data_IF_773412013206
#
_entry.id   IF_773412013206
#
_cell.length_a   1.000
_cell.length_b   1.000
_cell.length_c   1.000
_cell.angle_alpha   90.00
_cell.angle_beta   90.00
_cell.angle_gamma   90.00
#
_symmetry.space_group_name_H-M   'P 1'
#
loop_
_entity.id
_entity.type
_entity.pdbx_description
1 polymer ?
#
# COMPACT_ATOMS: atom_id res chain seq x y z
N UNK A 1 -23.87 0.11 -3.43
CA UNK A 1 -22.87 0.02 -3.00
C UNK A 1 -21.98 -1.23 -3.68
N UNK A 2 -20.84 -1.30 -3.57
CA UNK A 2 -19.97 -2.06 -4.42
C UNK A 2 -20.31 -3.44 -3.60
N UNK A 3 -20.68 -4.78 -3.96
CA UNK A 3 -20.66 -6.33 -3.26
C UNK A 3 -19.27 -7.17 -3.62
N UNK A 4 -18.62 -6.48 -4.44
CA UNK A 4 -17.00 -7.39 -4.97
C UNK A 4 -16.29 -6.54 -5.36
N UNK A 5 -14.98 -7.10 -5.82
CA UNK A 5 -14.09 -5.96 -6.11
C UNK A 5 -14.13 -5.82 -7.57
N UNK A 6 -14.49 -6.89 -8.13
CA UNK A 6 -15.26 -6.71 -9.66
C UNK A 6 -16.51 -5.19 -10.19
N UNK A 7 -16.65 -4.28 -9.07
CA UNK A 7 -17.71 -3.70 -9.10
C UNK A 7 -16.77 -1.99 -8.79
N UNK A 8 -15.81 -1.99 -8.27
CA UNK A 8 -14.58 -1.05 -7.91
C UNK A 8 -14.76 -0.14 -9.12
N UNK A 9 -14.77 1.09 -8.58
CA UNK A 9 -14.74 2.48 -9.62
C UNK A 9 -13.26 2.44 -9.95
N UNK A 10 -12.28 1.56 -10.72
CA UNK A 10 -11.25 2.05 -11.70
C UNK A 10 -10.98 2.58 -13.02
N UNK A 11 -9.69 2.77 -13.33
CA UNK A 11 -9.57 3.39 -14.73
C UNK A 11 -8.51 2.46 -14.83
N UNK A 12 -9.45 1.21 -15.96
CA UNK A 12 -8.17 0.30 -16.21
C UNK A 12 -7.19 0.11 -18.25
N UNK A 13 -7.70 1.27 -18.45
CA UNK A 13 -7.46 1.28 -19.89
C UNK A 13 -6.05 1.82 -19.95
N UNK A 14 -4.89 1.66 -20.05
CA UNK A 14 -3.65 1.74 -20.07
C UNK A 14 -2.85 0.31 -20.62
N UNK A 15 -2.12 1.51 -21.34
CA UNK A 15 -1.45 0.83 -22.85
C UNK A 15 -0.05 1.38 -22.90
N UNK A 16 0.54 0.72 -24.00
CA UNK A 16 1.87 2.03 -23.94
C UNK A 16 2.08 3.13 -24.78
N UNK A 17 0.70 3.29 -25.14
CA UNK A 17 0.43 5.14 -25.50
C UNK A 17 0.35 5.43 -24.49
N UNK A 18 -0.91 4.92 -23.97
CA UNK A 18 -1.49 5.60 -22.53
C UNK A 18 -1.41 4.88 -21.02
N UNK A 19 0.10 5.36 -20.43
CA UNK A 19 0.74 4.65 -19.11
C UNK A 19 -0.16 5.30 -18.05
N UNK A 20 0.09 4.40 -17.17
CA UNK A 20 -0.41 4.98 -15.98
C UNK A 20 0.52 5.43 -15.26
N UNK A 21 -0.43 6.90 -14.45
CA UNK A 21 0.61 7.98 -13.97
C UNK A 21 1.47 7.92 -13.36
N UNK A 22 1.52 6.83 -12.62
CA UNK A 22 2.43 6.83 -11.21
C UNK A 22 3.61 5.85 -11.96
N UNK A 23 3.59 5.14 -13.00
CA UNK A 23 4.65 4.94 -13.53
C UNK A 23 5.34 5.70 -14.93
N UNK A 24 4.62 6.69 -15.50
CA UNK A 24 4.71 7.36 -16.49
C UNK A 24 6.14 8.72 -15.21
N UNK A 25 5.36 9.00 -14.22
CA UNK A 25 5.85 9.84 -13.69
C UNK A 25 7.62 9.02 -12.69
N UNK A 26 7.76 8.39 -12.33
CA UNK A 26 8.79 7.20 -12.09
C UNK A 26 9.66 7.61 -13.17
N UNK A 27 8.75 7.27 -14.90
CA UNK A 27 10.26 6.72 -15.62
C UNK A 27 10.62 8.12 -16.36
N UNK A 28 9.83 9.34 -15.96
CA UNK A 28 10.16 10.36 -16.50
C UNK A 28 10.90 11.24 -16.10
N UNK A 29 11.03 10.98 -14.60
CA UNK A 29 11.48 11.66 -13.64
C UNK A 29 12.63 11.36 -12.50
N UNK A 30 12.49 9.96 -12.53
CA UNK A 30 13.10 9.22 -11.41
C UNK A 30 12.92 10.08 -9.76
N UNK A 31 12.31 10.33 -9.64
CA UNK A 31 11.84 11.19 -8.44
C UNK A 31 11.31 10.56 -7.08
N UNK A 32 10.75 9.08 -7.33
CA UNK A 32 9.71 8.52 -6.39
C UNK A 32 10.70 7.47 -5.47
N UNK A 33 10.62 8.04 -3.74
CA UNK A 33 11.41 6.65 -2.71
C UNK A 33 10.85 5.74 -1.91
N UNK A 34 10.84 4.90 -1.21
CA UNK A 34 9.80 4.25 -0.77
C UNK A 34 10.26 4.65 0.85
N UNK A 35 9.06 5.19 1.65
CA UNK A 35 8.91 5.75 2.45
C UNK A 35 9.26 5.47 3.98
N UNK A 36 10.31 5.26 4.35
CA UNK A 36 10.90 4.64 6.18
C UNK A 36 9.31 4.63 6.79
N UNK A 37 8.57 5.95 6.63
CA UNK A 37 7.25 5.70 7.51
C UNK A 37 6.56 4.61 7.20
N UNK A 38 6.27 4.16 5.80
CA UNK A 38 5.53 3.15 5.58
C UNK A 38 6.33 1.66 6.03
N UNK A 39 7.49 1.61 5.27
CA UNK A 39 8.12 0.03 5.90
C UNK A 39 7.85 -0.32 7.49
N UNK A 40 8.21 1.24 8.34
CA UNK A 40 8.05 0.56 9.79
C UNK A 40 6.75 0.08 9.84
N UNK A 41 5.42 0.72 9.61
CA UNK A 41 4.04 0.27 9.75
C UNK A 41 4.08 -1.42 9.09
N UNK A 42 4.45 -1.48 8.12
CA UNK A 42 4.69 -2.90 7.49
C UNK A 42 5.38 -3.85 8.46
N UNK A 43 6.69 -3.51 9.00
CA UNK A 43 7.07 -4.05 9.70
C UNK A 43 6.80 -4.57 11.16
N UNK A 44 6.65 -3.43 11.61
CA UNK A 44 5.81 -4.01 13.05
C UNK A 44 4.33 -4.49 13.07
N UNK A 45 3.72 -4.93 11.61
CA UNK A 45 2.64 -5.79 11.67
C UNK A 45 2.98 -7.12 10.99
N UNK A 46 4.19 -7.47 10.63
CA UNK A 46 4.55 -8.48 10.13
C UNK A 46 3.80 -8.56 8.32
N UNK A 47 3.46 -7.37 7.79
CA UNK A 47 2.69 -7.47 6.71
C UNK A 47 3.50 -7.97 5.69
N UNK A 48 2.79 -9.16 4.86
CA UNK A 48 2.90 -10.09 3.88
C UNK A 48 3.58 -9.50 2.41
N UNK A 49 3.20 -7.75 2.51
CA UNK A 49 3.60 -6.85 1.77
C UNK A 49 4.55 -6.36 1.71
N UNK A 50 5.73 -6.29 2.76
CA UNK A 50 6.55 -5.89 2.59
C UNK A 50 8.03 -6.39 2.20
N UNK A 51 7.80 -7.75 1.81
CA UNK A 51 8.94 -8.31 1.14
C UNK A 51 8.46 -8.50 -0.70
N UNK A 52 6.78 -7.96 -0.74
CA UNK A 52 6.37 -7.84 -1.96
C UNK A 52 6.42 -6.82 -2.89
N UNK A 53 6.05 -5.81 -2.32
CA UNK A 53 6.46 -4.53 -2.70
C UNK A 53 7.48 -3.60 -3.14
N UNK A 54 8.74 -4.12 -2.33
CA UNK A 54 9.97 -3.38 -2.43
C UNK A 54 10.89 -3.56 -3.39
N UNK A 55 11.59 -3.15 -4.05
CA UNK A 55 12.35 -2.78 -5.33
C UNK A 55 13.68 -2.46 -4.06
N UNK A 56 14.55 -3.12 -4.76
CA UNK A 56 15.89 -2.28 -3.93
C UNK A 56 17.13 -1.44 -5.03
N UNK A 57 17.79 -0.75 -4.51
CA UNK A 57 18.50 0.36 -4.93
C UNK A 57 18.65 0.12 -6.28
N UNK A 58 19.25 -1.13 -6.69
CA UNK A 58 19.77 -1.03 -7.99
C UNK A 58 19.01 -1.63 -9.18
N UNK A 59 17.65 -2.18 -8.70
CA UNK A 59 16.52 -2.05 -9.73
C UNK A 59 16.57 -3.28 -10.38
N UNK A 60 16.96 -4.13 -9.53
CA UNK A 60 16.90 -5.65 -10.41
C UNK A 60 16.53 -6.53 -8.88
N UNK A 61 15.38 -6.59 -8.41
CA UNK A 61 14.92 -7.78 -7.83
C UNK A 61 14.48 -6.61 -6.65
N UNK A 62 12.83 -7.72 -6.07
CA UNK A 62 12.01 -7.12 -5.07
C UNK A 62 13.23 -7.49 -3.83
N UNK A 63 12.75 -6.74 -2.34
CA UNK A 63 13.78 -6.90 -1.25
C UNK A 63 12.44 -6.74 0.18
N UNK A 64 13.13 -7.36 1.01
CA UNK A 64 12.72 -7.29 2.13
C UNK A 64 13.60 -6.60 3.65
N UNK A 65 12.77 -6.65 4.16
CA UNK A 65 13.71 -5.77 5.44
C UNK A 65 14.79 -6.64 6.01
N UNK A 66 15.31 -7.59 5.63
CA UNK A 66 16.19 -8.52 6.43
C UNK A 66 17.58 -8.12 5.02
N UNK A 67 16.91 -7.35 3.63
CA UNK A 67 18.03 -7.46 2.95
C UNK A 67 19.01 -6.37 3.03
N UNK A 68 20.23 -6.44 3.23
CA UNK A 68 21.27 -5.05 3.52
C UNK A 68 20.91 -4.29 2.99
N UNK A 69 20.22 -4.35 1.53
CA UNK A 69 20.14 -3.19 0.55
C UNK A 69 19.05 -2.60 0.89
N UNK A 70 18.26 -3.66 1.68
CA UNK A 70 16.83 -2.55 2.18
C UNK A 70 16.79 -1.00 2.67
N UNK A 71 17.00 0.09 2.31
CA UNK A 71 17.54 1.24 2.64
C UNK A 71 15.70 2.02 1.99
N UNK A 72 15.33 2.55 3.10
CA UNK A 72 13.96 3.64 3.30
C UNK A 72 14.32 5.15 3.51
N UNK A 73 13.75 6.33 2.39
CA UNK A 73 13.64 7.54 2.57
C UNK A 73 12.84 7.99 4.08
N UNK A 74 13.89 8.70 4.83
CA UNK A 74 12.91 9.87 5.40
C UNK A 74 12.47 10.41 5.81
N UNK A 75 11.03 10.55 5.65
CA UNK A 75 10.46 11.76 5.63
C UNK A 75 10.94 13.35 5.80
N UNK A 76 10.58 14.05 4.81
CA UNK A 76 11.37 15.35 4.61
C UNK A 76 12.48 15.58 4.80
N UNK A 77 13.57 13.96 4.15
CA UNK A 77 14.78 13.97 4.13
C UNK A 77 15.40 15.03 2.50
N UNK A 78 16.33 15.31 2.27
CA UNK A 78 17.32 15.89 1.09
C UNK A 78 16.91 15.06 -0.27
N UNK A 79 16.34 15.67 -1.04
CA UNK A 79 16.26 14.64 -2.34
C UNK A 79 16.89 14.67 -3.19
N UNK A 80 18.14 15.48 -2.92
CA UNK A 80 19.77 14.71 -3.56
C UNK A 80 19.79 13.50 -3.26
N UNK A 81 19.12 12.39 -2.45
CA UNK A 81 19.23 11.26 -1.97
C UNK A 81 18.72 10.23 -2.32
N UNK A 82 17.35 10.65 -3.10
CA UNK A 82 16.44 9.65 -3.25
C UNK A 82 17.28 9.00 -4.33
N UNK A 83 17.86 8.78 -4.99
CA UNK A 83 18.16 7.56 -5.79
C UNK A 83 18.57 6.70 -5.06
N UNK A 84 19.39 6.78 -4.13
CA UNK A 84 20.25 5.59 -2.85
C UNK A 84 19.21 4.98 -2.25
N UNK A 85 17.24 4.92 -2.27
CA UNK A 85 16.36 4.59 -1.71
C UNK A 85 15.26 3.57 -2.39
N UNK A 86 15.46 2.45 -1.97
CA UNK A 86 14.51 1.56 -2.56
C UNK A 86 13.43 2.34 -3.20
N UNK A 87 12.90 1.84 -4.18
CA UNK A 87 11.21 2.29 -4.91
C UNK A 87 10.63 1.27 -4.56
N UNK A 88 9.24 1.42 -4.91
CA UNK A 88 8.56 0.57 -4.60
C UNK A 88 7.54 -0.02 -6.06
N UNK A 89 7.01 -1.55 -6.32
CA UNK A 89 7.07 -2.00 -7.47
C UNK A 89 5.80 -0.83 -8.48
N UNK A 90 5.24 -0.65 -7.67
CA UNK A 90 4.16 0.05 -8.22
C UNK A 90 4.57 1.12 -9.10
N UNK A 91 5.94 1.79 -9.27
CA UNK A 91 5.92 2.76 -9.58
C UNK A 91 6.58 1.91 -11.63
N UNK A 92 6.56 0.60 -11.35
CA UNK A 92 7.04 0.04 -12.78
C UNK A 92 5.16 -0.86 -12.97
N UNK A 93 4.27 -0.27 -12.56
CA UNK A 93 2.90 -0.82 -12.41
C UNK A 93 2.15 -0.31 -14.11
N UNK A 94 2.89 -0.66 -15.07
CA UNK A 94 2.32 0.39 -16.16
C UNK A 94 1.02 0.37 -16.84
N UNK A 95 0.68 -0.73 -16.42
CA UNK A 95 -1.22 -1.00 -16.48
C UNK A 95 -1.86 -1.26 -15.69
N UNK A 96 -1.23 -1.18 -14.50
CA UNK A 96 -2.05 -1.17 -13.49
C UNK A 96 -3.50 -0.53 -13.50
N UNK A 97 -4.38 -0.81 -12.71
CA UNK A 97 -5.75 0.48 -12.93
C UNK A 97 -5.43 1.33 -11.51
N UNK A 98 -5.86 2.47 -11.68
CA UNK A 98 -5.71 3.62 -11.08
C UNK A 98 -7.38 3.33 -10.29
N UNK A 99 -7.19 3.18 -8.97
CA UNK A 99 -8.35 3.07 -8.33
C UNK A 99 -8.94 4.92 -7.79
N UNK A 100 -10.24 5.19 -8.21
CA UNK A 100 -10.55 5.61 -7.73
C UNK A 100 -11.82 5.93 -6.49
N UNK A 101 -12.55 4.28 -6.10
CA UNK A 101 -13.02 3.82 -5.06
C UNK A 101 -12.67 2.88 -5.23
N UNK A 102 -12.02 1.81 -4.50
CA UNK A 102 -11.98 0.71 -3.99
C UNK A 102 -13.00 -0.05 -3.54
N UNK A 103 -13.28 -1.67 -3.58
CA UNK A 103 -13.89 -2.28 -2.50
C UNK A 103 -13.55 -2.32 -1.31
N UNK A 104 -12.22 -2.74 -1.06
CA UNK A 104 -11.62 -2.31 0.37
C UNK A 104 -11.87 -1.02 1.00
N UNK A 105 -11.84 0.33 0.27
CA UNK A 105 -11.71 1.76 0.65
C UNK A 105 -13.28 1.63 1.58
N UNK A 106 -14.21 1.26 0.66
CA UNK A 106 -15.76 0.78 1.31
C UNK A 106 -15.94 -0.14 2.74
N UNK A 107 -14.84 -0.97 2.54
CA UNK A 107 -14.88 -1.70 3.42
C UNK A 107 -14.62 -1.08 4.83
N UNK A 108 -13.36 -0.36 5.10
CA UNK A 108 -12.75 -0.10 5.30
C UNK A 108 -13.80 1.18 6.00
N UNK A 109 -14.18 2.04 5.23
CA UNK A 109 -15.32 3.18 5.84
C UNK A 109 -16.49 2.53 6.29
N UNK A 110 -16.87 1.58 6.31
CA UNK A 110 -17.58 0.45 7.02
C UNK A 110 -17.12 0.06 8.04
N UNK A 111 -16.36 -0.45 8.50
CA UNK A 111 -15.69 -0.46 9.39
C UNK A 111 -15.24 0.27 10.53
N UNK A 112 -14.97 1.84 10.06
CA UNK A 112 -14.86 2.53 10.63
C UNK A 112 -15.63 3.17 11.16
N UNK A 113 -16.93 3.65 10.52
CA UNK A 113 -17.95 3.44 11.05
C UNK A 113 -18.82 2.75 12.07
N UNK A 114 -18.58 1.20 12.03
CA UNK A 114 -18.75 0.61 13.06
C UNK A 114 -18.31 0.40 14.08
N UNK A 115 -16.87 1.00 14.17
CA UNK A 115 -16.05 1.28 14.92
C UNK A 115 -16.77 2.58 16.13
N UNK A 116 -17.05 3.63 15.62
CA UNK A 116 -17.83 4.81 15.73
C UNK A 116 -18.55 4.97 16.61
N UNK A 117 -19.58 3.90 16.12
CA UNK A 117 -21.08 3.58 17.02
C UNK A 117 -20.60 2.66 17.99
N UNK A 118 -18.91 2.08 18.25
CA UNK A 118 -19.14 1.59 19.67
C UNK A 118 -19.50 -0.43 19.31
N UNK A 119 -19.43 -0.69 18.00
CA UNK A 119 -19.79 -1.85 16.92
C UNK A 119 -18.90 -2.67 16.94
N UNK A 120 -17.25 -2.64 17.51
CA UNK A 120 -16.57 -3.48 17.07
C UNK A 120 -16.29 -4.77 17.00
N UNK A 121 -17.67 -5.41 17.44
CA UNK A 121 -17.80 -6.92 17.13
C UNK A 121 -18.13 -7.17 15.76
N UNK A 122 -18.67 -6.10 15.61
CA UNK A 122 -19.42 -6.10 13.90
C UNK A 122 -18.53 -5.53 13.03
N UNK A 123 -17.57 -4.80 13.17
CA UNK A 123 -16.36 -4.20 12.15
C UNK A 123 -15.26 -5.40 12.28
N UNK A 124 -14.97 -5.85 13.24
CA UNK A 124 -13.88 -7.43 12.86
C UNK A 124 -13.95 -7.74 11.45
N UNK A 125 -15.27 -8.75 11.34
CA UNK A 125 -15.44 -9.15 10.11
C UNK A 125 -15.21 -8.28 8.58
N UNK A 126 -15.66 -7.21 8.91
CA UNK A 126 -15.75 -6.40 8.17
C UNK A 126 -14.02 -5.91 7.26
N UNK A 127 -13.48 -5.73 9.18
CA UNK A 127 -11.99 -5.13 8.48
C UNK A 127 -10.77 -6.88 8.34
N UNK A 128 -11.35 -7.73 8.27
CA UNK A 128 -10.99 -8.75 7.94
C UNK A 128 -10.83 -8.94 6.22
N UNK A 129 -12.56 -8.46 5.73
CA UNK A 129 -12.24 -8.23 3.90
C UNK A 129 -12.02 -7.51 3.62
N UNK A 130 -11.73 -6.27 4.53
CA UNK A 130 -11.12 -5.48 3.54
C UNK A 130 -9.35 -5.10 3.62
N UNK A 131 -8.59 -6.16 4.58
CA UNK A 131 -7.60 -6.50 4.35
C UNK A 131 -7.01 -7.21 3.44
N UNK A 132 -7.89 -8.31 3.26
CA UNK A 132 -7.91 -9.68 2.37
C UNK A 132 -7.94 -8.65 0.52
N UNK A 133 -9.10 -7.93 0.86
CA UNK A 133 -9.67 -7.42 -0.83
C UNK A 133 -7.84 -6.11 -1.44
N UNK A 134 -7.62 -5.73 0.28
CA UNK A 134 -6.50 -4.53 -0.54
C UNK A 134 -4.91 -5.23 -0.57
N UNK A 135 -4.76 -6.95 -0.10
CA UNK A 135 -3.85 -7.24 -0.51
C UNK A 135 -3.77 -7.82 -1.73
N UNK A 136 -5.33 -8.55 -1.96
CA UNK A 136 -5.39 -9.32 -3.73
C UNK A 136 -5.50 -7.78 -4.60
N UNK A 137 -5.67 -6.57 -4.42
CA UNK A 137 -5.51 -5.36 -5.05
C UNK A 137 -4.03 -5.09 -5.50
N UNK A 138 -3.05 -5.51 -3.95
CA UNK A 138 -1.89 -5.36 -4.27
C UNK A 138 -1.30 -6.40 -5.62
N UNK A 139 -1.37 -7.57 -5.37
CA UNK A 139 -1.01 -8.35 -6.06
C UNK A 139 -1.47 -8.18 -7.18
N UNK A 140 -2.59 -7.39 -7.93
CA UNK A 140 -2.75 -7.21 -9.60
C UNK A 140 -2.07 -5.96 -9.64
N UNK A 141 -1.63 -5.25 -8.69
CA UNK A 141 -0.68 -4.35 -9.47
C UNK A 141 0.78 -4.75 -9.49
N UNK A 142 1.63 -5.65 -8.28
CA UNK A 142 2.43 -6.61 -8.87
C UNK A 142 2.75 -7.34 -9.89
N UNK A 143 1.56 -8.28 -9.79
CA UNK A 143 1.82 -8.75 -11.73
C UNK A 143 1.50 -7.98 -12.60
N UNK A 144 1.09 -6.71 -12.43
CA UNK A 144 1.25 -6.12 -13.92
C UNK A 144 2.49 -5.01 -13.86
N UNK A 145 3.12 -5.11 -13.00
CA UNK A 145 4.51 -4.55 -12.78
C UNK A 145 5.52 -5.81 -13.43
N UNK A 146 5.45 -7.16 -13.01
CA UNK A 146 6.41 -7.91 -13.06
C UNK A 146 6.47 -8.27 -14.80
N UNK A 147 4.95 -7.96 -15.31
CA UNK A 147 4.54 -8.12 -16.58
C UNK A 147 5.06 -6.92 -17.73
N UNK A 148 5.26 -5.56 -17.25
CA UNK A 148 5.54 -4.31 -17.87
C UNK A 148 6.89 -4.65 -19.16
N UNK A 149 6.81 -4.06 -19.88
CA UNK A 149 7.91 -4.51 -21.30
C UNK A 149 9.02 -3.18 -20.23
N UNK A 150 8.68 -2.31 -19.98
CA UNK A 150 9.57 -1.84 -19.31
C UNK A 150 10.53 -2.82 -18.18
N UNK A 151 9.80 -3.53 -17.29
CA UNK A 151 10.59 -3.86 -16.33
C UNK A 151 11.28 -5.08 -17.13
N UNK A 152 10.61 -5.97 -17.93
CA UNK A 152 11.47 -7.45 -18.32
C UNK A 152 12.55 -6.68 -19.33
N UNK A 153 12.50 -5.78 -20.02
CA UNK A 153 13.08 -5.06 -21.28
C UNK A 153 14.51 -4.46 -20.79
N UNK A 154 14.58 -3.40 -19.73
CA UNK A 154 15.35 -2.51 -19.34
C UNK A 154 15.97 -2.73 -17.59
N UNK A 155 15.09 -3.27 -16.70
CA UNK A 155 15.35 -3.00 -15.35
C UNK A 155 16.08 -4.77 -15.26
N UNK A 156 15.51 -6.08 -15.71
CA UNK A 156 15.78 -7.09 -15.16
C UNK A 156 15.19 -7.76 -14.01
N UNK A 157 14.31 -7.25 -13.86
CA UNK A 157 13.39 -7.10 -12.34
C UNK A 157 13.22 -8.43 -12.13
N UNK A 158 13.55 -9.09 -10.89
CA UNK A 158 13.36 -10.31 -10.77
C UNK A 158 12.90 -10.49 -9.52
N UNK A 159 11.78 -11.34 -9.66
CA UNK A 159 10.90 -11.63 -8.77
C UNK A 159 11.71 -12.59 -7.58
N UNK A 160 11.37 -12.76 -6.21
CA UNK A 160 12.28 -13.52 -5.29
C UNK A 160 11.53 -13.75 -4.25
N UNK A 161 9.79 -13.21 -4.54
CA UNK A 161 9.38 -13.29 -3.47
C UNK A 161 8.24 -13.89 -3.63
N UNK A 162 7.48 -15.18 -3.00
CA UNK A 162 6.13 -15.86 -3.49
C UNK A 162 5.08 -14.65 -3.72
N UNK A 163 3.88 -14.74 -4.25
CA UNK A 163 3.03 -14.14 -4.02
C UNK A 163 2.05 -14.42 -2.96
N UNK A 164 1.26 -13.12 -2.84
CA UNK A 164 0.62 -13.10 -1.54
C UNK A 164 -1.05 -13.97 -1.66
N UNK A 165 -1.06 -15.23 -1.17
CA UNK A 165 -2.32 -15.95 -1.24
C UNK A 165 -3.37 -14.97 -0.72
N UNK A 166 -4.42 -15.38 -0.63
CA UNK A 166 -6.06 -15.10 -0.16
C UNK A 166 -5.40 -16.06 1.42
N UNK A 167 -5.00 -17.03 1.39
CA UNK A 167 -4.72 -17.90 2.78
C UNK A 167 -3.64 -17.01 3.62
N UNK A 168 -2.86 -16.26 3.14
CA UNK A 168 -1.74 -15.54 3.72
C UNK A 168 -2.48 -14.25 3.73
N UNK A 169 -3.30 -13.82 3.26
CA UNK A 169 -4.00 -12.58 3.71
C UNK A 169 -4.88 -12.53 5.15
N UNK A 170 -5.85 -13.90 5.08
CA UNK A 170 -6.49 -14.32 6.09
C UNK A 170 -5.39 -14.90 7.40
N UNK A 171 -4.45 -15.24 7.63
CA UNK A 171 -3.57 -15.92 7.98
C UNK A 171 -2.56 -14.04 8.81
N UNK A 172 -2.38 -13.60 8.01
CA UNK A 172 -1.83 -12.11 8.41
C UNK A 172 -2.65 -11.29 9.58
N UNK A 173 -3.98 -11.67 8.91
CA UNK A 173 -5.16 -11.00 9.79
C UNK A 173 -4.95 -11.32 10.78
N UNK A 174 -5.59 -12.97 11.58
CA UNK A 174 -5.86 -13.11 12.16
C UNK A 174 -4.80 -13.03 13.46
N UNK A 175 -3.56 -13.03 12.36
CA UNK A 175 -1.78 -13.31 13.71
C UNK A 175 -1.44 -12.41 14.20
N UNK A 176 -2.01 -11.11 13.04
CA UNK A 176 -1.25 -9.45 13.43
C UNK A 176 -2.27 -8.23 13.42
N UNK A 177 -3.13 -8.92 12.66
CA UNK A 177 -4.16 -7.21 12.54
C UNK A 177 -4.87 -7.24 13.98
N UNK A 178 -5.54 -8.65 14.29
CA UNK A 178 -6.84 -8.93 14.93
C UNK A 178 -6.73 -9.10 16.32
N UNK A 179 -5.35 -9.10 17.10
CA UNK A 179 -4.66 -8.54 18.11
C UNK A 179 -4.88 -6.94 18.59
N UNK A 180 -4.49 -6.79 17.30
CA UNK A 180 -3.99 -4.86 17.59
C UNK A 180 -5.18 -4.38 17.29
N UNK A 181 -6.15 -4.49 16.68
CA UNK A 181 -7.74 -4.20 16.10
C UNK A 181 -8.86 -4.47 17.86
N UNK A 182 -8.14 -5.84 18.78
CA UNK A 182 -9.11 -6.19 19.89
C UNK A 182 -8.63 -4.93 20.86
N UNK A 183 -7.21 -4.76 20.86
CA UNK A 183 -6.69 -3.48 21.87
C UNK A 183 -7.42 -2.30 21.47
N UNK A 184 -7.15 -1.96 20.30
CA UNK A 184 -7.79 -0.58 20.02
C UNK A 184 -8.32 -0.70 18.29
N UNK A 185 -9.36 -0.51 18.53
CA UNK A 185 -10.21 -1.24 17.30
C UNK A 185 -9.97 -0.02 16.04
N UNK A 186 -10.57 1.57 16.84
CA UNK A 186 -10.56 1.92 15.14
C UNK A 186 -9.13 2.45 14.97
N UNK A 187 -7.91 2.83 15.89
CA UNK A 187 -6.70 2.98 15.53
C UNK A 187 -6.57 1.77 14.35
N UNK A 188 -6.78 0.48 14.68
CA UNK A 188 -5.86 0.10 13.51
C UNK A 188 -7.08 -0.25 12.59
N UNK A 189 -7.83 0.17 12.60
CA UNK A 189 -9.04 0.08 10.89
C UNK A 189 -8.46 1.75 9.77
N UNK A 190 -8.21 2.59 10.78
CA UNK A 190 -7.56 3.79 9.82
C UNK A 190 -5.57 3.41 9.39
N UNK A 191 -5.00 2.49 10.52
CA UNK A 191 -4.08 2.03 10.25
C UNK A 191 -4.07 1.12 9.15
N UNK A 192 -4.77 0.13 8.55
CA UNK A 192 -4.59 -0.55 7.71
C UNK A 192 -5.14 -0.20 6.45
N UNK A 193 -6.28 1.24 6.57
CA UNK A 193 -6.83 1.79 5.99
C UNK A 193 -5.96 2.38 4.86
N UNK A 194 -4.37 3.02 5.99
CA UNK A 194 -3.42 3.82 5.57
C UNK A 194 -2.64 2.97 4.51
N UNK A 195 -2.49 1.90 5.26
CA UNK A 195 -1.43 0.88 4.58
C UNK A 195 -2.10 0.68 3.22
N UNK A 196 -3.67 0.31 2.83
CA UNK A 196 -4.44 -0.24 1.93
C UNK A 196 -4.18 0.95 0.58
N UNK A 197 -4.27 2.56 1.29
CA UNK A 197 -3.81 3.00 0.03
C UNK A 197 -2.81 3.28 -0.80
N UNK A 198 -1.51 2.88 -0.28
CA UNK A 198 -0.43 3.14 -0.15
C UNK A 198 0.15 1.52 -1.88
N UNK A 199 0.13 2.80 -2.90
CA UNK A 199 0.01 1.99 -4.62
C UNK A 199 -1.49 1.82 -5.01
N UNK A 200 -2.04 2.30 -4.38
CA UNK A 200 -3.71 2.77 -4.98
C UNK A 200 -3.63 3.82 -5.51
N UNK A 201 -2.81 4.69 -6.95
CA UNK A 201 -2.60 5.91 -6.88
C UNK A 201 -3.89 6.62 -7.37
N UNK A 202 -5.06 6.62 -7.16
CA UNK A 202 -6.05 7.65 -7.15
C UNK A 202 -6.64 7.82 -5.60
N UNK A 203 -6.56 6.96 -4.73
CA UNK A 203 -6.87 6.73 -3.07
C UNK A 203 -6.04 7.82 -2.41
N UNK A 204 -4.66 7.39 -3.02
CA UNK A 204 -3.82 7.90 -2.20
C UNK A 204 -4.29 9.52 -1.37
N UNK A 205 -4.95 10.30 -2.47
CA UNK A 205 -5.40 11.60 -2.08
C UNK A 205 -6.58 11.37 -0.67
N UNK A 206 -7.47 10.57 -0.54
CA UNK A 206 -8.09 10.64 0.86
C UNK A 206 -7.24 9.60 1.93
N UNK A 207 -6.33 8.73 1.92
CA UNK A 207 -5.37 8.92 2.63
C UNK A 207 -4.45 10.21 3.64
N UNK A 208 -4.26 11.67 2.68
CA UNK A 208 -4.27 12.82 3.40
C UNK A 208 -5.46 13.12 4.21
N UNK A 209 -6.78 13.10 3.05
CA UNK A 209 -7.97 13.81 3.87
C UNK A 209 -8.29 12.65 5.48
N UNK A 210 -7.92 11.75 5.37
CA UNK A 210 -8.13 10.87 6.47
C UNK A 210 -6.94 10.91 7.60
N UNK A 211 -5.87 11.51 7.23
CA UNK A 211 -4.98 12.19 7.89
C UNK A 211 -5.06 13.32 8.91
N UNK A 212 -5.72 14.28 8.10
CA UNK A 212 -6.15 15.54 8.15
C UNK A 212 -7.38 15.64 9.36
N UNK A 213 -8.37 14.87 8.93
CA UNK A 213 -9.82 14.44 9.55
C UNK A 213 -9.36 13.97 10.77
N UNK A 214 -8.06 13.08 11.09
CA UNK A 214 -7.83 12.44 12.16
C UNK A 214 -7.07 13.25 12.94
N UNK A 215 -6.63 13.99 12.95
CA UNK A 215 -5.94 15.24 13.39
C UNK A 215 -6.62 16.36 13.98
N UNK A 216 -7.70 16.54 13.33
CA UNK A 216 -9.21 17.34 13.43
C UNK A 216 -10.02 16.93 14.88
N UNK A 217 -9.71 15.40 14.51
CA UNK A 217 -10.76 14.99 16.01
C UNK A 217 -9.72 14.48 16.69
N UNK A 218 -7.99 15.19 16.72
CA UNK A 218 -7.24 14.70 18.19
C UNK A 218 -6.71 13.14 17.89
N UNK A 219 -7.19 12.62 16.96
CA UNK A 219 -6.89 11.18 16.68
C UNK A 219 -5.51 10.89 16.39
N UNK A 220 -4.54 10.80 16.17
CA UNK A 220 -3.00 10.90 16.24
C UNK A 220 -2.66 9.10 15.97
N UNK A 221 -3.87 8.87 14.95
CA UNK A 221 -3.01 7.16 14.87
C UNK A 221 -1.93 6.79 13.70
N UNK A 222 -2.04 8.05 12.89
CA UNK A 222 -1.17 7.77 11.75
C UNK A 222 0.25 9.20 12.25
N UNK A 223 1.39 9.01 12.38
CA UNK A 223 2.33 9.52 13.07
C UNK A 223 3.33 10.04 11.61
N UNK A 224 2.99 10.75 10.88
CA UNK A 224 4.22 10.73 10.00
C UNK A 224 5.52 11.84 10.64
N UNK A 225 7.03 11.14 10.61
CA UNK A 225 7.84 11.79 11.52
C UNK A 225 8.52 12.98 10.19
N UNK A 226 8.39 13.85 10.14
CA UNK A 226 9.06 14.76 9.51
C UNK A 226 10.54 15.01 10.00
N UNK A 227 12.20 14.83 9.70
CA UNK A 227 12.83 15.41 9.70
C UNK A 227 13.11 16.69 9.92
N UNK A 228 12.09 17.93 9.48
CA UNK A 228 12.05 19.22 9.58
C UNK A 228 11.10 19.97 10.56
N UNK A 229 10.59 18.63 11.80
CA UNK A 229 10.12 19.12 12.55
C UNK A 229 10.61 18.73 14.33
#
# INVERSE_FOLDING_TARGET
SFTSADEQAAFSIYDASNLNPLFDYQWSRDGLAASKSMSEKLIERNDPRLSRVFIDKDWNQMTGSADPKFLMAVNGENEEKQYFYNTSVFTYSQTAPTLFMSYHELLFLKAEALCRLNRSNEAEPVLKAACVVAIENTEVSVVAAMNAPSVVGYVGLSEKTAAITTTTAETYFETSVKPLFTATPLKEVMIQKYIAFFGASGESVEAYNDFRRMKALNENFIVLKNALN
#
